data_IF_695166532544
#
_entry.id   IF_695166532544
#
_cell.length_a   1.000
_cell.length_b   1.000
_cell.length_c   1.000
_cell.angle_alpha   90.00
_cell.angle_beta   90.00
_cell.angle_gamma   90.00
#
_symmetry.space_group_name_H-M   'P 1'
#
loop_
_entity.id
_entity.type
_entity.pdbx_description
1 polymer ?
#
# COMPACT_ATOMS: atom_id res chain seq x y z
N UNK A 1 15.83 0.76 8.38
CA UNK A 1 15.19 1.88 6.64
C UNK A 1 13.48 1.10 6.59
N UNK A 2 12.33 2.30 6.57
CA UNK A 2 11.06 1.88 6.04
C UNK A 2 10.61 2.11 5.17
N UNK A 3 10.73 1.07 4.03
CA UNK A 3 10.43 0.84 2.47
C UNK A 3 9.04 0.61 2.39
N UNK A 4 8.42 1.31 1.72
CA UNK A 4 7.15 0.80 1.06
C UNK A 4 7.51 0.07 -0.42
N UNK A 5 6.71 -0.79 -0.16
CA UNK A 5 6.14 -0.97 -1.67
C UNK A 5 4.61 -0.90 -2.08
N UNK A 6 4.67 -0.22 -2.62
CA UNK A 6 2.91 0.10 -3.46
C UNK A 6 2.63 0.06 -4.62
N UNK A 7 1.14 -0.08 -5.11
CA UNK A 7 0.89 -0.66 -6.42
C UNK A 7 -0.38 -0.50 -6.45
N UNK A 8 -1.22 -0.68 -6.92
CA UNK A 8 -2.69 -1.30 -7.31
C UNK A 8 -2.54 -2.42 -7.11
N UNK A 9 -3.97 -2.81 -6.73
CA UNK A 9 -4.36 -4.61 -6.82
C UNK A 9 -3.76 -5.25 -7.74
N UNK A 10 -3.45 -6.45 -7.61
CA UNK A 10 -3.07 -7.63 -9.28
C UNK A 10 -1.88 -7.06 -9.78
N UNK A 11 -1.25 -6.81 -9.14
CA UNK A 11 0.75 -6.04 -9.43
C UNK A 11 1.19 -6.93 -8.72
N UNK A 12 1.30 -7.71 -8.20
CA UNK A 12 2.06 -8.48 -7.59
C UNK A 12 2.96 -8.34 -6.16
N UNK A 13 2.45 -7.25 -5.33
CA UNK A 13 3.20 -6.78 -4.20
C UNK A 13 3.11 -7.82 -3.34
N UNK A 14 1.97 -8.81 -3.01
CA UNK A 14 1.87 -9.66 -1.94
C UNK A 14 3.27 -10.86 -2.17
N UNK A 15 3.44 -10.99 -3.52
CA UNK A 15 4.54 -12.26 -3.56
C UNK A 15 5.68 -11.32 -3.84
N UNK A 16 6.13 -10.46 -3.57
CA UNK A 16 7.52 -9.21 -3.64
C UNK A 16 7.71 -9.83 -1.89
N UNK A 17 6.97 -9.27 -1.35
CA UNK A 17 6.37 -9.44 0.40
C UNK A 17 7.30 -10.61 0.63
N UNK A 18 6.39 -11.75 -0.36
CA UNK A 18 6.34 -13.50 0.58
C UNK A 18 7.81 -13.44 0.20
N UNK A 19 8.54 -13.35 -0.98
CA UNK A 19 10.06 -13.64 -0.97
C UNK A 19 10.57 -12.66 -0.59
N UNK A 20 10.77 -11.42 -0.08
CA UNK A 20 11.94 -10.78 1.15
C UNK A 20 11.65 -11.59 2.23
N UNK A 21 10.57 -11.64 2.80
CA UNK A 21 9.91 -12.73 4.27
C UNK A 21 10.96 -13.95 3.94
N UNK A 22 11.30 -14.38 2.65
CA UNK A 22 12.02 -15.67 2.72
C UNK A 22 13.32 -15.95 2.88
N UNK A 23 13.44 -14.41 2.38
CA UNK A 23 15.15 -14.01 2.21
C UNK A 23 15.81 -13.01 3.79
N UNK A 24 14.75 -13.55 5.01
CA UNK A 24 14.75 -13.18 6.26
C UNK A 24 14.62 -11.55 6.42
N UNK A 25 13.82 -10.60 5.43
CA UNK A 25 13.94 -9.52 5.83
C UNK A 25 12.67 -8.93 6.83
N UNK A 26 12.67 -8.27 7.58
CA UNK A 26 11.44 -8.14 8.28
C UNK A 26 9.96 -7.18 7.42
N UNK A 27 8.77 -7.42 7.42
CA UNK A 27 7.63 -7.08 6.43
C UNK A 27 6.65 -6.91 7.06
N UNK A 28 5.95 -5.81 7.03
CA UNK A 28 4.77 -5.43 7.34
C UNK A 28 3.70 -5.20 6.60
N UNK A 29 2.78 -6.46 6.74
CA UNK A 29 1.52 -7.07 5.86
C UNK A 29 0.68 -5.62 5.70
N UNK A 30 -0.26 -6.22 4.48
CA UNK A 30 -1.70 -5.22 3.94
C UNK A 30 -2.75 -5.86 5.64
N UNK A 31 -3.14 -4.76 5.84
CA UNK A 31 -3.93 -4.75 6.90
C UNK A 31 -5.58 -4.73 6.47
N UNK A 32 -6.02 -4.44 5.41
CA UNK A 32 -7.12 -3.57 4.84
C UNK A 32 -8.07 -5.17 5.53
N UNK A 33 -7.51 -6.50 4.83
CA UNK A 33 -7.88 -7.62 5.15
C UNK A 33 -8.07 -8.24 6.42
N UNK A 34 -7.68 -8.05 6.91
CA UNK A 34 -7.65 -8.24 8.60
C UNK A 34 -8.80 -7.34 9.36
N UNK A 35 -8.90 -5.92 8.43
CA UNK A 35 -9.98 -5.23 9.06
C UNK A 35 -11.11 -5.38 8.85
N UNK A 36 -11.17 -5.84 7.41
CA UNK A 36 -12.65 -6.13 6.94
C UNK A 36 -13.26 -7.61 7.60
N UNK A 37 -11.95 -8.57 8.00
CA UNK A 37 -12.28 -9.24 8.36
C UNK A 37 -13.01 -9.68 9.66
N UNK A 38 -12.52 -8.45 10.66
CA UNK A 38 -12.68 -8.43 11.54
C UNK A 38 -14.22 -7.59 12.18
N UNK A 39 -14.36 -6.43 11.16
CA UNK A 39 -15.38 -5.56 11.12
C UNK A 39 -16.73 -6.87 10.49
N UNK A 40 -16.73 -7.61 9.64
CA UNK A 40 -17.67 -8.64 9.24
C UNK A 40 -17.80 -9.47 10.88
N UNK A 41 -16.70 -10.26 11.30
CA UNK A 41 -17.30 -11.17 12.59
C UNK A 41 -17.57 -10.28 13.57
N UNK A 42 -17.32 -8.88 14.01
CA UNK A 42 -18.09 -8.14 15.21
C UNK A 42 -19.08 -7.03 14.33
N UNK A 43 -20.04 -7.59 13.57
CA UNK A 43 -21.20 -6.86 12.95
C UNK A 43 -20.87 -5.31 12.85
N UNK A 44 -19.61 -5.25 12.69
CA UNK A 44 -19.25 -3.73 12.20
C UNK A 44 -19.33 -3.00 10.92
N UNK A 45 -19.56 -1.70 10.66
CA UNK A 45 -20.12 -1.09 9.35
C UNK A 45 -18.58 -0.30 8.32
N UNK A 46 -17.36 -0.41 9.48
CA UNK A 46 -16.16 0.29 8.65
C UNK A 46 -15.68 -1.03 7.36
N UNK A 47 -16.47 -0.50 6.59
CA UNK A 47 -15.87 -1.94 4.90
C UNK A 47 -16.35 -0.64 4.28
N UNK A 48 -15.78 -1.40 3.17
CA UNK A 48 -15.42 -0.57 2.16
C UNK A 48 -16.28 -0.24 1.23
N UNK A 49 -17.80 -1.20 1.28
CA UNK A 49 -19.16 -0.92 0.63
C UNK A 49 -20.16 -0.73 1.53
N UNK A 50 -19.79 -0.35 2.82
CA UNK A 50 -20.83 0.08 3.58
C UNK A 50 -20.88 1.62 4.28
N UNK A 51 -19.16 1.44 4.68
CA UNK A 51 -18.88 2.95 5.19
C UNK A 51 -17.29 3.09 4.88
N UNK A 52 -16.95 3.59 3.51
CA UNK A 52 -15.80 3.49 2.85
C UNK A 52 -14.59 4.86 3.73
N UNK A 53 -15.25 5.79 4.10
CA UNK A 53 -14.85 6.78 5.21
C UNK A 53 -14.31 6.24 6.20
N UNK A 54 -15.09 5.36 7.03
CA UNK A 54 -15.01 4.69 8.49
C UNK A 54 -14.14 3.69 8.10
N UNK A 55 -13.74 3.04 6.95
CA UNK A 55 -13.09 2.44 7.26
C UNK A 55 -11.40 2.43 6.55
N UNK A 56 -11.65 3.30 5.45
CA UNK A 56 -10.09 4.43 5.47
C UNK A 56 -9.49 5.12 6.68
N UNK A 57 -10.37 5.55 7.20
CA UNK A 57 -9.73 5.89 8.59
C UNK A 57 -9.42 4.86 9.91
N UNK A 58 -10.13 3.75 9.69
CA UNK A 58 -9.14 2.76 10.29
C UNK A 58 -7.82 2.37 9.80
N UNK A 59 -8.19 1.71 8.77
CA UNK A 59 -6.69 1.63 7.94
C UNK A 59 -5.89 2.80 7.91
N UNK A 60 -5.69 4.03 7.94
CA UNK A 60 -4.98 5.01 7.90
C UNK A 60 -4.33 5.06 9.70
N UNK A 61 -4.98 4.85 10.81
CA UNK A 61 -4.77 4.73 11.97
C UNK A 61 -3.69 3.70 12.25
N UNK A 62 -4.12 2.54 11.73
CA UNK A 62 -3.64 1.26 12.15
C UNK A 62 -1.95 1.44 11.09
N UNK A 63 -1.94 1.87 9.86
CA UNK A 63 -0.43 2.08 9.10
C UNK A 63 0.32 3.28 9.70
N UNK A 64 -0.32 4.24 10.46
CA UNK A 64 0.42 5.01 11.20
C UNK A 64 1.04 4.23 12.63
N UNK A 65 0.02 3.60 13.22
CA UNK A 65 0.92 2.89 14.40
C UNK A 65 2.01 1.69 14.00
N UNK A 66 1.63 1.06 12.58
CA UNK A 66 2.58 0.32 12.34
C UNK A 66 3.90 1.16 11.94
N UNK A 67 3.78 2.00 11.17
CA UNK A 67 5.31 3.13 10.94
C UNK A 67 6.00 3.57 12.08
N UNK A 68 5.06 4.30 13.57
CA UNK A 68 5.51 4.75 14.85
C UNK A 68 6.17 3.25 15.26
N UNK A 69 5.78 2.43 15.60
CA UNK A 69 6.33 1.15 16.11
C UNK A 69 7.07 0.15 15.22
N UNK A 70 7.60 1.43 14.17
CA UNK A 70 8.70 0.41 13.67
C UNK A 70 9.81 -0.07 14.29
N UNK A 71 10.58 -0.55 13.47
CA UNK A 71 12.22 -1.07 14.37
C UNK A 71 13.04 -0.28 13.88
N UNK A 72 14.39 -0.56 14.21
CA UNK A 72 15.39 0.90 13.65
C UNK A 72 16.17 0.00 12.47
N UNK A 73 15.68 -1.27 12.07
CA UNK A 73 16.17 -2.30 11.10
C UNK A 73 15.39 -2.23 9.87
N UNK A 74 15.77 -2.81 9.27
CA UNK A 74 15.63 -2.30 7.63
C UNK A 74 14.15 -3.21 7.42
N UNK A 75 12.72 -2.63 7.27
CA UNK A 75 11.69 -3.09 6.98
C UNK A 75 10.73 -2.50 5.81
N UNK A 76 10.53 -3.95 5.13
CA UNK A 76 9.44 -3.45 4.04
C UNK A 76 8.04 -3.19 4.02
N UNK A 77 7.60 -2.21 3.73
CA UNK A 77 5.83 -2.08 4.28
C UNK A 77 4.90 -2.16 2.78
N UNK A 78 4.07 -3.58 2.99
CA UNK A 78 3.03 -3.36 2.30
C UNK A 78 1.84 -2.69 2.42
N UNK A 79 2.36 -1.36 1.25
CA UNK A 79 1.63 -0.04 1.66
C UNK A 79 1.28 0.77 2.55
N UNK A 80 1.51 2.03 2.70
CA UNK A 80 1.62 2.84 4.01
C UNK A 80 0.68 4.00 3.87
N UNK A 81 0.73 4.89 4.74
CA UNK A 81 -0.07 5.75 4.86
C UNK A 81 -0.35 6.82 3.88
N UNK A 82 0.50 6.58 2.82
CA UNK A 82 0.09 7.97 1.10
C UNK A 82 -0.99 6.92 0.43
N UNK A 83 -1.01 5.55 0.59
CA UNK A 83 -1.40 5.07 0.14
C UNK A 83 -3.13 4.91 0.50
N UNK A 84 -3.50 5.24 1.90
CA UNK A 84 -4.75 5.75 2.22
C UNK A 84 -5.23 6.95 1.84
N UNK A 85 -4.45 8.28 1.39
CA UNK A 85 -4.40 9.14 1.15
C UNK A 85 -4.83 9.44 -0.83
N UNK A 86 -4.37 8.54 -1.32
CA UNK A 86 -4.24 8.16 -2.69
C UNK A 86 -5.91 7.26 -3.15
N UNK A 87 -5.86 6.62 -2.28
CA UNK A 87 -7.41 5.63 -2.31
C UNK A 87 -8.77 6.69 -1.93
N UNK A 88 -8.46 7.28 -1.27
CA UNK A 88 -9.52 8.26 -0.75
C UNK A 88 -9.78 9.15 -2.01
N UNK A 89 -8.98 9.97 -2.48
CA UNK A 89 -8.69 10.56 -3.79
C UNK A 89 -9.61 10.42 -4.67
N UNK A 90 -8.93 8.83 -4.64
CA UNK A 90 -9.73 7.90 -6.12
C UNK A 90 -11.24 7.43 -6.15
N UNK A 91 -11.59 7.95 -5.05
CA UNK A 91 -13.57 7.97 -4.49
C UNK A 91 -13.87 9.18 -3.96
N UNK A 92 -12.94 10.44 -4.46
CA UNK A 92 -13.88 11.78 -4.11
C UNK A 92 -13.68 12.00 -2.43
N UNK A 93 -13.22 10.80 -1.49
CA UNK A 93 -13.63 11.53 -0.37
C UNK A 93 -12.98 12.52 0.46
N UNK A 94 -13.40 13.13 1.04
CA UNK A 94 -13.01 14.18 2.01
C UNK A 94 -11.92 13.87 2.95
N UNK A 95 -10.78 13.94 3.19
CA UNK A 95 -9.27 13.61 3.40
C UNK A 95 -9.13 14.70 4.74
N UNK A 96 -9.07 13.82 6.35
CA UNK A 96 -8.69 14.42 7.23
C UNK A 96 -7.51 15.96 7.44
N UNK A 97 -7.47 16.83 7.60
CA UNK A 97 -6.07 17.47 7.88
C UNK A 97 -5.46 16.57 8.52
N UNK A 98 -5.68 16.07 9.42
CA UNK A 98 -4.59 15.49 10.74
C UNK A 98 -3.82 14.39 10.05
N UNK A 99 -4.71 13.68 8.71
CA UNK A 99 -3.92 12.52 7.98
C UNK A 99 -2.89 13.47 7.17
N UNK A 100 -3.28 14.33 6.50
CA UNK A 100 -1.94 15.63 5.96
C UNK A 100 -0.88 16.11 6.50
N UNK A 101 -0.99 16.05 8.06
CA UNK A 101 -0.01 16.32 9.01
C UNK A 101 0.72 15.41 9.35
N UNK A 102 -0.13 14.21 9.57
CA UNK A 102 0.87 13.15 9.76
C UNK A 102 1.45 12.60 8.81
N UNK A 103 1.06 12.31 7.85
CA UNK A 103 2.58 11.87 6.49
C UNK A 103 3.27 13.23 6.30
N UNK A 104 3.15 14.61 6.53
CA UNK A 104 4.31 15.30 6.55
C UNK A 104 4.99 14.36 7.61
N UNK A 105 4.65 14.63 8.81
CA UNK A 105 5.92 14.62 10.17
C UNK A 105 6.27 13.20 10.15
N UNK A 106 5.37 11.67 10.08
CA UNK A 106 5.59 10.81 9.92
C UNK A 106 5.84 10.43 8.38
N UNK A 107 7.49 10.59 8.29
CA UNK A 107 8.08 10.03 7.02
C UNK A 107 8.69 8.49 6.93
N UNK A 108 8.05 7.94 6.12
CA UNK A 108 9.23 6.46 4.99
C UNK A 108 10.53 6.76 4.72
N UNK A 109 11.31 6.33 3.99
CA UNK A 109 12.30 5.94 3.54
C UNK A 109 11.85 7.04 2.38
N UNK A 110 12.82 7.96 1.77
CA UNK A 110 12.45 8.62 0.21
C UNK A 110 12.67 7.85 -0.71
N UNK A 111 12.66 6.96 -1.10
CA UNK A 111 12.83 6.06 -2.18
C UNK A 111 11.80 5.31 -1.98
N UNK A 112 10.49 5.13 -2.53
CA UNK A 112 9.06 4.06 -2.78
C UNK A 112 9.13 3.24 -3.63
N UNK A 113 8.99 2.28 -3.79
CA UNK A 113 8.51 1.68 -4.80
C UNK A 113 7.76 0.94 -5.17
N UNK A 114 7.13 1.00 -6.45
CA UNK A 114 5.69 0.91 -7.05
C UNK A 114 5.95 -0.19 -8.22
N UNK A 115 5.32 -1.02 -7.46
CA UNK A 115 4.97 -2.15 -9.16
C UNK A 115 3.61 -1.83 -9.99
N UNK A 116 4.52 -1.41 -11.04
CA UNK A 116 3.08 -1.01 -12.51
C UNK A 116 2.01 -1.92 -12.67
N UNK A 117 1.03 -1.77 -13.02
CA UNK A 117 -0.33 -2.14 -13.80
C UNK A 117 0.21 -2.93 -14.67
N UNK A 118 -0.42 -4.35 -14.56
CA UNK A 118 0.85 -5.68 -15.66
C UNK A 118 -0.73 -6.31 -15.88
N UNK A 119 -1.01 -6.14 -17.37
CA UNK A 119 -2.29 -6.92 -17.47
C UNK A 119 -1.82 -8.55 -17.72
N UNK A 120 -0.79 -9.13 -17.86
CA UNK A 120 -0.31 -10.74 -18.13
C UNK A 120 -0.68 -11.40 -16.72
N UNK A 121 -0.26 -10.71 -15.66
CA UNK A 121 -0.70 -11.55 -14.43
C UNK A 121 -1.94 -10.96 -13.55
N UNK A 122 -2.52 -10.16 -14.11
CA UNK A 122 -3.70 -9.43 -13.84
C UNK A 122 -4.81 -10.38 -13.41
N UNK A 123 -5.29 -10.72 -12.12
CA UNK A 123 -6.19 -12.31 -12.04
C UNK A 123 -7.20 -11.19 -10.96
N UNK A 124 -8.51 -11.45 -11.78
CA UNK A 124 -9.67 -11.16 -10.75
C UNK A 124 -9.87 -12.32 -10.29
N UNK A 125 -9.83 -12.47 -8.30
CA UNK A 125 -10.28 -13.24 -7.50
C UNK A 125 -11.59 -12.38 -6.88
N UNK A 126 -12.33 -13.32 -6.04
CA UNK A 126 -13.92 -13.64 -5.33
C UNK A 126 -13.39 -11.78 -4.10
N UNK A 127 -12.48 -11.98 -4.28
CA UNK A 127 -11.91 -10.66 -2.48
C UNK A 127 -11.49 -9.54 -3.62
N UNK A 128 -11.74 -9.78 -4.89
CA UNK A 128 -10.89 -7.96 -5.82
C UNK A 128 -12.08 -7.50 -7.01
N UNK A 129 -12.83 -6.43 -6.49
CA UNK A 129 -13.91 -6.16 -6.94
C UNK A 129 -13.22 -5.19 -7.84
N UNK A 130 -11.92 -4.48 -7.89
CA UNK A 130 -11.69 -3.51 -9.28
C UNK A 130 -11.53 -4.05 -10.22
N UNK A 131 -11.35 -3.46 -11.42
CA UNK A 131 -11.32 -4.14 -12.66
C UNK A 131 -10.31 -3.30 -13.13
N UNK A 132 -9.23 -4.05 -14.31
CA UNK A 132 -8.06 -3.43 -14.92
C UNK A 132 -8.30 -1.70 -15.07
N UNK A 133 -9.22 -0.98 -15.49
CA UNK A 133 -8.99 0.24 -15.75
C UNK A 133 -8.93 1.16 -14.72
N UNK A 134 -10.15 0.38 -12.82
CA UNK A 134 -9.60 0.42 -11.96
C UNK A 134 -8.53 0.80 -11.48
N UNK A 135 -7.88 -0.21 -11.68
CA UNK A 135 -6.23 -0.60 -11.46
C UNK A 135 -5.51 0.61 -11.86
N UNK A 136 -5.16 1.04 -13.07
CA UNK A 136 -4.66 1.86 -13.86
C UNK A 136 -5.53 3.14 -13.07
N UNK A 137 -6.14 3.81 -12.93
CA UNK A 137 -6.95 4.81 -12.27
C UNK A 137 -6.06 4.84 -10.76
N UNK A 138 -5.93 4.02 -10.08
CA UNK A 138 -5.50 3.88 -8.55
C UNK A 138 -4.21 4.33 -8.70
N UNK A 139 -3.40 3.35 -9.60
CA UNK A 139 -1.99 3.49 -10.44
C UNK A 139 -1.41 4.88 -10.07
N UNK A 140 -2.14 6.08 -11.15
CA UNK A 140 -1.86 7.14 -11.57
C UNK A 140 -2.24 7.99 -9.90
N UNK A 141 -2.94 7.76 -9.16
CA UNK A 141 -3.05 8.31 -7.54
C UNK A 141 -2.58 8.33 -6.63
N UNK A 142 -2.13 7.09 -6.89
CA UNK A 142 -0.69 6.43 -5.76
C UNK A 142 0.69 7.36 -6.48
N UNK A 143 1.02 7.35 -7.79
CA UNK A 143 1.98 8.40 -8.30
C UNK A 143 2.32 9.63 -7.95
N UNK A 144 0.86 9.97 -8.24
CA UNK A 144 0.79 11.65 -8.27
C UNK A 144 0.61 11.90 -6.51
N UNK A 145 0.21 11.28 -5.65
CA UNK A 145 0.26 11.01 -4.24
C UNK A 145 1.22 11.23 -3.55
N UNK A 146 2.16 10.26 -4.06
CA UNK A 146 3.95 10.29 -3.00
C UNK A 146 4.42 11.08 -3.86
N UNK A 147 4.55 11.19 -4.92
CA UNK A 147 5.31 12.62 -5.17
C UNK A 147 5.05 14.00 -4.77
N UNK A 148 3.22 14.21 -4.63
CA UNK A 148 3.38 15.25 -3.65
C UNK A 148 3.61 15.10 -2.15
N UNK A 149 4.06 14.34 -1.47
CA UNK A 149 4.71 14.30 -0.19
C UNK A 149 6.03 13.92 -0.15
N UNK A 150 6.31 14.52 -1.55
CA UNK A 150 8.19 14.50 -1.58
C UNK A 150 8.50 12.96 -1.57
N UNK A 151 7.84 12.15 -1.71
CA UNK A 151 8.75 10.76 -1.99
C UNK A 151 9.58 10.50 -3.62
N UNK A 152 10.48 9.87 -3.75
CA UNK A 152 10.92 9.34 -5.34
C UNK A 152 10.44 8.22 -5.48
N UNK A 153 9.78 8.05 -6.87
CA UNK A 153 8.97 6.56 -6.92
C UNK A 153 9.90 5.66 -7.59
N UNK A 154 10.18 4.57 -7.47
CA UNK A 154 10.90 3.65 -8.60
C UNK A 154 9.97 2.59 -8.92
N UNK A 155 10.01 2.88 -10.06
CA UNK A 155 8.93 1.27 -10.61
C UNK A 155 9.72 0.43 -10.99
N UNK A 156 8.78 -0.72 -9.98
CA UNK A 156 9.37 -2.20 -10.48
C UNK A 156 9.52 -2.93 -11.86
N UNK A 157 10.77 -3.09 -12.21
CA UNK A 157 10.21 -3.76 -13.71
C UNK A 157 9.26 -4.77 -13.81
N UNK A 158 8.49 -5.35 -14.92
CA UNK A 158 7.94 -6.47 -14.83
C UNK A 158 8.21 -7.58 -15.51
N UNK A 159 9.27 -8.66 -14.33
CA UNK A 159 10.03 -9.46 -14.36
C UNK A 159 9.68 -10.51 -13.33
N UNK A 160 10.69 -11.45 -13.30
CA UNK A 160 10.22 -12.73 -12.26
C UNK A 160 10.23 -11.91 -11.00
N UNK A 161 9.76 -12.57 -9.98
CA UNK A 161 9.62 -11.90 -8.35
C UNK A 161 11.08 -12.09 -8.03
N UNK A 162 11.95 -12.83 -8.06
CA UNK A 162 13.26 -13.39 -7.64
C UNK A 162 13.62 -11.86 -8.08
N UNK A 163 13.66 -11.45 -9.32
CA UNK A 163 14.63 -10.59 -10.45
C UNK A 163 14.17 -9.13 -9.41
N UNK A 164 12.76 -9.15 -9.54
CA UNK A 164 12.47 -7.71 -9.01
C UNK A 164 12.48 -7.85 -6.91
N UNK A 165 12.56 -8.88 -6.37
CA UNK A 165 13.32 -8.38 -5.03
C UNK A 165 14.53 -8.00 -5.06
N UNK A 166 15.51 -8.29 -6.14
CA UNK A 166 16.92 -8.27 -6.12
C UNK A 166 16.90 -6.78 -6.98
N UNK A 167 15.88 -6.26 -7.81
CA UNK A 167 15.96 -5.00 -8.15
C UNK A 167 15.67 -4.31 -7.20
N UNK A 168 15.13 -4.46 -6.03
CA UNK A 168 14.58 -3.38 -4.88
C UNK A 168 15.82 -3.20 -4.28
N UNK A 169 16.55 -4.68 -4.08
CA UNK A 169 17.78 -4.78 -2.64
C UNK A 169 18.89 -4.13 -3.50
N UNK A 170 18.80 -3.62 -4.82
CA UNK A 170 19.93 -3.05 -5.49
C UNK A 170 19.64 -1.57 -5.69
N UNK A 171 18.70 -1.07 -5.01
CA UNK A 171 18.19 0.24 -4.76
C UNK A 171 18.24 1.10 -3.28
N UNK A 172 18.73 0.68 -2.37
CA UNK A 172 18.51 0.54 -1.02
C UNK A 172 20.01 -0.18 -0.39
#
# INVERSE_FOLDING_TARGET
>A
MRIVITGAPGTGKTSIINSLKQRGFNCIDEISREIISNQIANGGDALPWKNLTSFSERVFTLRESQLLNSEPTTQFFDRGTVDVYAYMKVDNLKIPKSFISSINENKYHNIVFITPTWKEIYKNDSERQENFKQAIKIEKHLKDSYVKFGYILIEIPKISVEDRVDFILSKI
#
